data_IF_225239593385
#
_entry.id   IF_225239593385
#
_cell.length_a   1.000
_cell.length_b   1.000
_cell.length_c   1.000
_cell.angle_alpha   90.00
_cell.angle_beta   90.00
_cell.angle_gamma   90.00
#
_symmetry.space_group_name_H-M   'P 1'
#
loop_
_entity.id
_entity.type
_entity.pdbx_description
1 polymer ?
#
# COMPACT_ATOMS: atom_id res chain seq x y z
N UNK A 1 -1.69 0.53 -9.40
CA UNK A 1 -0.06 0.92 -8.86
C UNK A 1 0.15 1.54 -10.50
N UNK A 2 1.47 2.66 -10.56
CA UNK A 2 1.95 3.39 -12.00
C UNK A 2 3.21 2.59 -12.31
N UNK A 3 3.10 2.08 -13.64
CA UNK A 3 3.81 1.27 -14.29
C UNK A 3 4.53 0.19 -12.94
N UNK A 4 5.98 0.57 -12.99
CA UNK A 4 7.17 -0.57 -12.63
C UNK A 4 7.20 0.13 -11.03
N UNK A 5 6.72 1.77 -11.12
CA UNK A 5 7.33 2.02 -9.59
C UNK A 5 7.50 0.77 -8.25
N UNK A 6 6.08 -0.29 -8.05
CA UNK A 6 6.02 -0.95 -6.80
C UNK A 6 6.43 -2.08 -7.87
N UNK A 7 5.96 -2.74 -8.51
CA UNK A 7 5.86 -4.28 -9.20
C UNK A 7 7.20 -4.35 -10.13
N UNK A 8 8.54 -5.05 -9.82
CA UNK A 8 9.80 -4.98 -10.53
C UNK A 8 10.41 -3.55 -10.23
N UNK A 9 10.04 -3.16 -9.46
CA UNK A 9 10.78 -1.71 -8.82
C UNK A 9 11.27 -2.10 -7.40
N UNK A 10 10.67 -1.53 -6.12
CA UNK A 10 10.65 -1.71 -4.82
C UNK A 10 10.34 -2.95 -4.48
N UNK A 11 9.35 -4.08 -5.51
CA UNK A 11 9.11 -5.18 -4.59
C UNK A 11 8.33 -5.91 -5.67
N UNK A 12 9.34 -6.87 -5.80
CA UNK A 12 9.86 -7.99 -7.04
C UNK A 12 10.10 -9.29 -5.97
N UNK A 13 9.28 -10.36 -5.72
CA UNK A 13 9.29 -11.73 -5.03
C UNK A 13 9.73 -12.35 -6.10
N UNK A 14 11.09 -13.27 -5.92
CA UNK A 14 11.88 -13.77 -6.74
C UNK A 14 13.46 -12.89 -7.09
N UNK A 15 13.57 -11.70 -7.09
CA UNK A 15 14.41 -11.03 -7.62
C UNK A 15 15.77 -11.91 -6.74
N UNK A 16 16.74 -11.85 -7.53
CA UNK A 16 18.25 -12.69 -6.64
C UNK A 16 18.48 -11.41 -5.28
N UNK A 17 17.90 -10.05 -5.32
CA UNK A 17 18.41 -9.21 -3.84
C UNK A 17 17.08 -9.00 -3.12
N UNK A 18 15.99 -9.80 -3.87
CA UNK A 18 14.77 -9.54 -2.49
C UNK A 18 15.03 -10.06 -1.32
N UNK A 19 14.57 -9.69 -0.37
CA UNK A 19 14.34 -10.18 0.95
C UNK A 19 13.31 -10.90 1.06
N UNK A 20 12.90 -12.14 2.31
CA UNK A 20 11.64 -12.65 2.50
C UNK A 20 10.55 -11.89 2.54
N UNK A 21 10.24 -10.36 2.73
CA UNK A 21 9.21 -9.81 2.00
C UNK A 21 9.18 -9.48 0.96
N UNK A 22 9.83 -9.96 0.05
CA UNK A 22 9.85 -9.61 -1.40
C UNK A 22 10.49 -8.20 -1.98
N UNK A 23 11.08 -7.41 -0.81
CA UNK A 23 11.40 -6.12 -1.11
C UNK A 23 12.73 -5.98 -1.68
N UNK A 24 13.54 -5.56 -2.91
CA UNK A 24 14.28 -5.59 -3.24
C UNK A 24 15.47 -4.67 -2.40
N UNK A 25 16.89 -5.59 -1.71
CA UNK A 25 17.53 -4.99 -1.20
C UNK A 25 18.82 -4.00 -1.19
N UNK A 26 18.71 -3.75 -2.89
CA UNK A 26 19.54 -3.24 -3.62
C UNK A 26 19.36 -1.71 -4.11
N UNK A 27 17.84 -1.61 -3.96
CA UNK A 27 16.60 -0.44 -4.42
C UNK A 27 16.58 0.10 -2.83
N UNK A 28 16.07 -0.92 -1.98
CA UNK A 28 16.33 0.17 -0.29
C UNK A 28 17.67 0.89 -0.07
N UNK A 29 18.48 0.01 -0.41
CA UNK A 29 20.01 0.63 -0.64
C UNK A 29 20.36 2.09 -0.89
N UNK A 30 19.88 2.00 -2.24
CA UNK A 30 19.99 3.12 -2.64
C UNK A 30 18.91 3.98 -2.49
N UNK A 31 18.02 4.02 -1.69
CA UNK A 31 16.76 4.47 -1.39
C UNK A 31 17.25 5.58 -0.26
N UNK A 32 18.03 4.28 0.87
CA UNK A 32 18.76 5.15 1.88
C UNK A 32 20.02 6.05 1.68
N UNK A 33 21.00 5.72 0.87
CA UNK A 33 22.48 6.27 -0.09
C UNK A 33 21.45 7.78 -0.19
N UNK A 34 20.11 7.93 -0.93
CA UNK A 34 19.46 8.86 -1.54
C UNK A 34 19.03 9.88 -0.54
N UNK A 35 18.95 9.58 0.90
CA UNK A 35 18.74 9.80 2.55
C UNK A 35 17.52 10.05 1.85
N UNK A 36 16.36 9.42 1.72
CA UNK A 36 15.09 9.89 1.72
C UNK A 36 14.29 9.81 2.77
N UNK A 37 13.45 10.93 3.41
CA UNK A 37 12.86 11.03 4.44
C UNK A 37 11.47 10.79 4.45
N UNK A 38 10.56 10.59 3.12
CA UNK A 38 9.34 10.71 3.11
C UNK A 38 8.79 10.27 1.93
N UNK A 39 7.81 8.78 2.44
CA UNK A 39 7.82 8.40 0.61
C UNK A 39 5.99 8.40 0.72
N UNK A 40 5.52 9.25 -0.09
CA UNK A 40 4.01 9.51 -0.11
C UNK A 40 3.12 8.25 -0.84
N UNK A 41 2.18 7.70 -0.06
CA UNK A 41 1.63 6.07 -0.84
C UNK A 41 -0.09 6.10 -0.55
N UNK A 42 -0.89 5.23 -1.15
CA UNK A 42 -0.63 4.97 -2.39
C UNK A 42 -0.78 6.30 -3.49
N UNK A 43 -0.21 6.76 -3.98
CA UNK A 43 -0.23 8.29 -4.56
C UNK A 43 -0.42 8.49 -6.19
N UNK A 44 -0.65 9.60 -6.89
CA UNK A 44 -1.13 9.96 -7.66
C UNK A 44 -2.92 9.98 -7.84
N UNK A 45 -3.11 9.73 -9.36
CA UNK A 45 -4.16 9.66 -9.98
C UNK A 45 -4.78 8.48 -9.40
N UNK A 46 -4.11 7.04 -9.23
CA UNK A 46 -4.43 5.99 -8.75
C UNK A 46 -5.23 6.15 -7.55
N UNK A 47 -4.88 6.78 -6.31
CA UNK A 47 -5.68 6.89 -5.11
C UNK A 47 -7.05 7.20 -5.10
N UNK A 48 -7.39 7.95 -6.40
CA UNK A 48 -8.81 8.53 -6.87
C UNK A 48 -9.90 7.15 -6.88
N UNK A 49 -10.08 6.16 -7.41
CA UNK A 49 -10.54 4.76 -7.97
C UNK A 49 -9.96 3.47 -7.06
N UNK A 50 -9.19 4.17 -5.76
CA UNK A 50 -8.46 2.80 -5.17
C UNK A 50 -8.98 2.65 -3.72
N UNK A 51 -9.38 1.45 -3.10
CA UNK A 51 -10.66 1.27 -2.11
C UNK A 51 -8.93 0.33 -1.24
N UNK A 52 -8.83 0.99 0.00
CA UNK A 52 -7.89 0.51 0.49
C UNK A 52 -7.96 -0.73 1.16
N UNK A 53 -9.36 -0.68 2.03
CA UNK A 53 -9.74 -2.83 1.89
C UNK A 53 -9.05 -4.12 1.06
N UNK A 54 -8.61 -3.68 -0.27
CA UNK A 54 -8.43 -4.46 -1.44
C UNK A 54 -7.41 -5.14 -1.16
N UNK A 55 -6.51 -4.23 -0.05
CA UNK A 55 -5.14 -4.17 -0.11
C UNK A 55 -4.23 -4.84 1.30
N UNK A 56 -5.41 -4.96 2.02
CA UNK A 56 -5.06 -5.47 3.57
C UNK A 56 -5.78 -7.13 3.91
N UNK A 57 -5.00 -7.65 4.78
CA UNK A 57 -5.41 -9.39 4.56
C UNK A 57 -4.37 -9.90 3.70
N UNK A 58 -4.72 -11.11 4.11
CA UNK A 58 -3.85 -12.19 3.01
C UNK A 58 -3.96 -12.18 1.81
N UNK A 59 -2.82 -12.63 1.51
CA UNK A 59 -2.18 -11.84 -0.36
C UNK A 59 -3.20 -12.62 -1.54
N UNK A 60 -3.90 -13.84 -0.88
CA UNK A 60 -4.41 -14.94 -1.74
C UNK A 60 -6.07 -14.57 -1.97
N UNK A 61 -6.13 -13.61 -1.09
CA UNK A 61 -7.86 -13.44 -0.81
C UNK A 61 -8.14 -11.65 -1.42
N UNK A 62 -7.02 -11.27 -1.76
CA UNK A 62 -6.85 -10.03 -2.45
C UNK A 62 -7.20 -10.04 -3.61
N UNK A 63 -8.42 -8.65 -3.89
CA UNK A 63 -9.12 -8.97 -5.18
C UNK A 63 -7.71 -8.14 -6.22
N UNK A 64 -8.06 -8.71 -7.67
CA UNK A 64 -7.75 -7.41 -8.35
C UNK A 64 -8.50 -6.57 -9.39
N UNK A 65 -8.06 -5.54 -9.75
CA UNK A 65 -8.54 -4.06 -9.80
C UNK A 65 -8.13 -3.37 -10.86
N UNK A 66 -9.47 -3.17 -11.84
CA UNK A 66 -8.76 -2.26 -12.74
C UNK A 66 -8.15 -0.93 -12.40
N UNK A 67 -7.45 -0.73 -12.65
CA UNK A 67 -6.68 0.82 -12.33
C UNK A 67 -7.23 1.74 -13.84
N UNK A 68 -8.35 2.55 -13.77
CA UNK A 68 -8.55 3.47 -14.36
C UNK A 68 -7.70 4.32 -15.04
N UNK A 69 -6.84 4.83 -14.25
CA UNK A 69 -6.17 6.39 -14.15
C UNK A 69 -4.55 5.84 -15.10
N UNK A 70 -4.62 4.57 -15.00
CA UNK A 70 -3.53 4.02 -15.93
C UNK A 70 -3.73 2.90 -16.84
N UNK A 71 -4.50 2.72 -17.12
CA UNK A 71 -5.01 1.18 -17.78
C UNK A 71 -4.70 0.36 -17.14
N UNK A 72 -4.47 -0.55 -16.62
CA UNK A 72 -3.55 -1.57 -15.80
C UNK A 72 -4.19 -2.23 -14.50
N UNK A 73 -3.94 -3.19 -14.74
CA UNK A 73 -4.44 -4.46 -14.04
C UNK A 73 -3.13 -4.29 -12.18
N UNK A 74 -4.28 -3.80 -11.34
CA UNK A 74 -3.63 -3.63 -10.15
C UNK A 74 -3.95 -5.08 -9.12
N UNK A 75 -3.01 -5.61 -8.99
CA UNK A 75 -3.03 -7.06 -8.07
C UNK A 75 -3.03 -7.24 -6.84
N UNK A 76 -3.18 -5.72 -6.10
CA UNK A 76 -3.07 -5.52 -4.51
C UNK A 76 -2.16 -6.59 -3.88
N UNK A 77 -1.29 -6.81 -4.51
CA UNK A 77 0.19 -8.06 -3.64
C UNK A 77 0.65 -7.15 -3.24
N UNK A 78 1.02 -6.07 -3.39
CA UNK A 78 1.36 -4.65 -2.61
C UNK A 78 0.44 -3.83 -1.79
N UNK A 79 0.27 -3.64 -0.65
CA UNK A 79 -1.07 -3.13 -0.01
C UNK A 79 0.10 -2.16 1.28
N UNK A 80 -0.56 -1.83 2.10
CA UNK A 80 -0.72 -0.97 3.54
C UNK A 80 0.58 -2.07 4.35
N UNK A 81 0.43 -3.32 4.38
CA UNK A 81 1.34 -3.72 4.90
C UNK A 81 2.91 -3.84 4.83
N UNK A 82 2.79 -4.17 2.98
CA UNK A 82 3.96 -4.19 2.77
C UNK A 82 4.61 -2.83 2.64
N UNK A 83 4.11 -1.53 2.19
CA UNK A 83 4.34 -0.12 2.55
C UNK A 83 4.63 0.30 3.78
N UNK A 84 4.09 -0.58 4.92
CA UNK A 84 4.85 0.04 6.74
C UNK A 84 6.32 -1.09 6.52
N UNK A 85 6.08 -1.88 5.83
CA UNK A 85 7.34 -3.11 6.50
C UNK A 85 8.31 -2.17 5.14
N UNK A 86 7.78 -1.63 4.22
CA UNK A 86 9.00 -0.70 3.30
C UNK A 86 9.69 0.39 3.94
N UNK A 87 9.20 1.24 4.42
CA UNK A 87 9.27 2.34 5.13
C UNK A 87 10.35 1.86 6.68
N UNK A 88 9.78 0.61 7.11
CA UNK A 88 10.48 0.39 8.32
C UNK A 88 12.15 0.05 8.29
N UNK A 89 12.28 -0.64 6.82
CA UNK A 89 13.43 -1.08 6.23
C UNK A 89 14.43 0.25 5.64
N UNK A 90 13.80 1.29 5.22
CA UNK A 90 14.24 2.63 4.88
C UNK A 90 15.20 3.63 6.32
N UNK A 91 14.35 3.25 6.95
CA UNK A 91 15.25 3.72 8.49
C UNK A 91 13.96 4.68 9.46
N UNK A 92 14.54 5.22 10.20
CA UNK A 92 13.95 5.88 10.90
C UNK A 92 13.42 7.51 10.48
N UNK A 93 14.10 8.06 9.49
CA UNK A 93 13.93 8.80 8.86
C UNK A 93 12.97 9.49 7.86
N UNK A 94 12.68 7.76 7.66
CA UNK A 94 11.14 7.71 6.72
C UNK A 94 9.93 6.94 7.03
N UNK A 95 9.92 7.02 8.40
CA UNK A 95 9.44 5.80 9.35
C UNK A 95 7.94 6.03 9.60
N UNK A 96 8.02 7.76 9.60
CA UNK A 96 6.11 8.15 9.50
C UNK A 96 5.82 8.12 7.83
N UNK A 97 4.59 7.26 7.50
CA UNK A 97 3.61 7.34 6.77
C UNK A 97 2.94 8.64 5.80
N UNK A 98 3.12 8.85 4.58
CA UNK A 98 2.68 10.32 3.96
C UNK A 98 1.66 9.67 3.14
N UNK A 99 0.35 9.58 4.00
CA UNK A 99 -0.47 8.66 3.34
C UNK A 99 -1.85 10.11 2.13
N UNK A 100 -1.73 9.19 0.91
CA UNK A 100 -2.93 9.78 -0.03
C UNK A 100 -4.54 8.86 0.83
N UNK A 101 -5.54 9.76 0.65
CA UNK A 101 -6.80 9.18 0.58
C UNK A 101 -7.54 9.12 -0.36
N UNK A 102 -8.31 8.50 -0.96
CA UNK A 102 -9.30 8.45 -1.73
C UNK A 102 -10.49 9.79 -1.30
N UNK A 103 -10.23 10.52 -2.18
CA UNK A 103 -11.53 11.59 -1.92
C UNK A 103 -11.95 11.98 -3.96
N UNK A 104 -11.51 11.35 -4.57
CA UNK A 104 -12.35 11.45 -6.05
C UNK A 104 -13.63 10.22 -6.31
N UNK A 105 -13.57 8.79 -5.92
CA UNK A 105 -14.81 7.76 -5.81
C UNK A 105 -15.29 7.53 -4.55
N UNK A 106 -15.02 8.61 -3.77
CA UNK A 106 -15.32 8.00 -1.84
C UNK A 106 -15.56 9.48 -1.28
N UNK A 107 -16.24 9.73 -0.52
CA UNK A 107 -16.22 11.02 0.20
C UNK A 107 -15.65 10.74 1.15
N UNK A 108 -15.52 11.52 2.10
CA UNK A 108 -15.63 11.70 3.68
C UNK A 108 -15.93 10.84 4.23
N UNK A 109 -16.28 9.41 3.81
CA UNK A 109 -16.80 7.87 4.51
C UNK A 109 -15.47 6.73 4.11
N UNK A 110 -14.58 7.20 3.41
CA UNK A 110 -13.59 6.66 2.97
C UNK A 110 -12.23 5.82 3.00
N UNK A 111 -12.21 6.91 4.49
CA UNK A 111 -10.88 6.40 5.79
C UNK A 111 -11.15 5.19 6.46
N UNK A 112 -10.99 4.37 7.32
CA UNK A 112 -10.63 3.88 8.20
C UNK A 112 -11.43 4.10 9.45
N UNK A 113 -12.32 5.31 9.33
CA UNK A 113 -12.95 5.64 10.49
C UNK A 113 -14.19 5.99 10.85
N UNK A 114 -14.67 5.70 9.75
CA UNK A 114 -16.78 5.50 9.31
C UNK A 114 -17.02 4.11 9.93
N UNK A 115 -18.27 4.33 11.01
CA UNK A 115 -19.14 3.26 11.35
C UNK A 115 -20.15 3.49 10.51
N UNK A 116 -20.59 3.56 9.74
CA UNK A 116 -21.94 3.17 9.12
C UNK A 116 -21.92 2.59 7.57
N UNK A 117 -22.53 1.35 7.98
CA UNK A 117 -23.44 0.39 7.21
C UNK A 117 -23.03 0.04 6.13
N UNK A 118 -22.07 -0.89 5.54
CA UNK A 118 -22.24 -2.14 4.78
C UNK A 118 -23.00 -3.05 5.61
N UNK A 119 -23.53 -4.47 5.23
CA UNK A 119 -24.16 -5.29 6.13
C UNK A 119 -23.14 -6.61 7.07
N UNK A 120 -21.86 -5.79 6.35
CA UNK A 120 -20.36 -6.65 6.57
C UNK A 120 -19.30 -5.84 6.94
N UNK A 121 -19.55 -4.12 7.39
CA UNK A 121 -18.61 -3.73 7.95
C UNK A 121 -17.91 -3.93 9.42
N UNK A 122 -17.02 -4.99 9.65
CA UNK A 122 -16.69 -4.86 10.97
C UNK A 122 -16.21 -3.37 11.96
N UNK A 123 -16.25 -3.64 13.26
CA UNK A 123 -16.45 -2.65 14.44
C UNK A 123 -15.17 -1.99 14.38
N UNK A 124 -15.17 -1.03 14.85
CA UNK A 124 -13.92 0.16 14.84
C UNK A 124 -12.71 -0.60 15.29
N UNK A 125 -13.11 -1.87 16.14
CA UNK A 125 -12.14 -2.50 17.43
C UNK A 125 -11.76 -3.81 16.14
N UNK A 126 -12.68 -4.06 14.92
CA UNK A 126 -11.81 -5.07 13.84
C UNK A 126 -11.05 -4.35 12.63
N UNK A 127 -11.48 -3.26 12.69
CA UNK A 127 -10.68 -1.98 11.63
C UNK A 127 -9.10 -2.05 12.54
N UNK A 128 -9.13 -1.88 13.46
CA UNK A 128 -7.76 -1.55 13.92
C UNK A 128 -6.49 -3.30 14.12
N UNK A 129 -8.02 -3.94 14.26
CA UNK A 129 -6.90 -5.24 14.43
C UNK A 129 -6.85 -5.73 12.97
N UNK A 130 -7.08 -5.24 11.46
CA UNK A 130 -6.92 -5.64 10.59
C UNK A 130 -5.79 -4.55 10.16
N UNK A 131 -5.94 -3.72 10.88
CA UNK A 131 -4.21 -2.87 10.72
C UNK A 131 -3.63 -3.29 11.47
N UNK A 132 -4.08 -3.82 12.58
CA UNK A 132 -2.29 -4.61 13.49
C UNK A 132 -2.42 -6.66 12.79
N UNK A 133 -2.82 -6.70 12.17
CA UNK A 133 -2.19 -7.88 11.53
C UNK A 133 -1.95 -7.18 10.07
N UNK A 134 -1.51 -6.03 9.87
CA UNK A 134 -0.67 -5.42 8.66
C UNK A 134 0.59 -5.09 8.88
#
# INVERSE_FOLDING_TARGET
HLGRCVYTGVFEPGHPTADAEGLRQDVLDLVRELGVTAVRYPGGNFVSGYKWEDSVGPVEDRPRRLDLAWRSTETNRFGLSEYIAFLKKIGPQARAPLMAVNLGTRGRGGGPWNSRSTPTTPPATALSDLARRA
#
